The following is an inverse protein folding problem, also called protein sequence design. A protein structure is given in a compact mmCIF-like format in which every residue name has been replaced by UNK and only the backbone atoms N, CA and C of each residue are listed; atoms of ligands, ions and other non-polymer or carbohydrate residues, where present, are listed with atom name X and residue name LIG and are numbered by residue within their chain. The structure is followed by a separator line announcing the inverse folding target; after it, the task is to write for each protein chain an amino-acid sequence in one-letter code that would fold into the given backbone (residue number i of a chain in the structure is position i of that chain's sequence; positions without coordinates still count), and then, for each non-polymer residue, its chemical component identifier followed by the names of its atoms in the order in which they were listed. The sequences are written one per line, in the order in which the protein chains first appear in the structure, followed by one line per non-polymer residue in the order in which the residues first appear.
data_IF_423791970673
#
_entry.id   IF_423791970673
#
_cell.length_a   1.000
_cell.length_b   1.000
_cell.length_c   1.000
_cell.angle_alpha   90.00
_cell.angle_beta   90.00
_cell.angle_gamma   90.00
#
_symmetry.space_group_name_H-M   'P 1'
#
loop_
_entity.id
_entity.type
_entity.pdbx_description
1 polymer ?
#
# COMPACT_ATOMS: atom_id res chain seq x y z
N UNK A 1 37.75 20.67 23.71
CA UNK A 1 36.19 20.15 23.59
C UNK A 1 35.48 20.82 23.45
N UNK A 2 35.28 22.07 23.93
CA UNK A 2 33.76 23.18 23.11
C UNK A 2 33.89 22.86 21.51
N UNK A 3 34.66 22.94 20.77
CA UNK A 3 34.10 22.65 19.37
C UNK A 3 33.92 21.61 19.47
N UNK A 4 34.45 20.36 19.68
CA UNK A 4 33.87 18.90 19.34
C UNK A 4 32.06 19.31 19.68
N UNK A 5 31.96 19.33 20.97
CA UNK A 5 30.89 19.49 21.17
C UNK A 5 29.33 20.40 20.66
N UNK A 6 30.33 21.25 20.18
CA UNK A 6 29.24 22.49 19.02
C UNK A 6 29.36 21.87 17.76
N UNK A 7 30.72 21.28 17.05
CA UNK A 7 30.38 20.37 16.02
C UNK A 7 28.87 18.72 15.89
N UNK A 8 28.78 18.47 17.11
CA UNK A 8 28.44 16.93 17.23
C UNK A 8 26.44 18.05 17.43
N UNK A 9 26.77 18.72 18.06
CA UNK A 9 25.09 19.45 18.03
C UNK A 9 24.19 20.04 16.63
N UNK A 10 25.55 20.77 15.87
CA UNK A 10 25.32 21.05 14.80
C UNK A 10 25.08 19.51 13.87
N UNK A 11 25.64 18.76 13.88
CA UNK A 11 25.83 17.36 12.99
C UNK A 11 24.25 16.30 13.35
N UNK A 12 24.03 16.48 14.51
CA UNK A 12 22.74 16.68 15.17
C UNK A 12 21.59 16.96 14.66
N UNK A 13 21.44 18.41 14.61
CA UNK A 13 20.75 19.27 13.98
C UNK A 13 20.33 18.78 12.76
N UNK A 14 21.18 18.76 11.93
CA UNK A 14 21.56 18.33 10.32
C UNK A 14 20.36 16.78 9.83
N UNK A 15 21.28 16.20 10.65
CA UNK A 15 20.63 14.97 10.69
C UNK A 15 19.43 14.41 10.74
N UNK A 16 18.44 15.64 12.12
CA UNK A 16 16.82 15.88 12.31
C UNK A 16 16.33 16.47 11.34
N UNK A 17 17.29 17.52 10.07
CA UNK A 17 16.45 18.15 9.38
C UNK A 17 16.48 16.99 8.32
N UNK A 18 17.75 16.57 8.02
CA UNK A 18 17.88 15.53 6.87
C UNK A 18 16.63 14.42 6.54
N UNK A 19 16.55 14.12 8.05
CA UNK A 19 15.18 13.09 8.17
C UNK A 19 14.14 13.66 7.76
N UNK A 20 13.47 14.67 8.39
CA UNK A 20 12.72 15.29 8.21
C UNK A 20 12.13 15.58 6.83
N UNK A 21 12.83 16.31 6.09
CA UNK A 21 12.45 16.01 4.34
C UNK A 21 12.70 15.10 3.59
N UNK A 22 13.35 13.66 4.26
CA UNK A 22 13.39 12.43 3.79
C UNK A 22 11.92 11.85 4.08
N UNK A 23 11.34 11.76 5.09
CA UNK A 23 10.12 11.63 5.70
C UNK A 23 8.56 12.35 4.72
N UNK A 24 8.78 13.81 4.37
CA UNK A 24 7.56 14.53 3.88
C UNK A 24 8.60 14.40 2.09
N UNK A 25 9.27 13.84 1.84
CA UNK A 25 9.43 13.35 0.26
C UNK A 25 9.01 12.10 0.06
N UNK A 26 8.54 11.37 0.65
CA UNK A 26 8.18 10.04 1.00
C UNK A 26 6.25 10.27 1.19
N UNK A 27 5.96 11.16 1.59
CA UNK A 27 4.85 11.21 2.27
C UNK A 27 4.22 12.03 0.64
N UNK A 28 4.71 12.75 0.21
CA UNK A 28 4.63 13.48 -1.18
C UNK A 28 4.68 12.95 -2.19
N UNK A 29 5.34 11.52 -2.41
CA UNK A 29 5.53 10.51 -3.35
C UNK A 29 4.57 9.64 -3.01
N UNK A 30 3.88 9.29 -1.87
CA UNK A 30 2.60 8.51 -2.18
C UNK A 30 1.24 9.05 -2.46
N UNK A 31 1.78 10.44 -1.62
CA UNK A 31 -0.24 11.40 -2.45
C UNK A 31 0.18 11.74 -4.12
N UNK A 32 1.39 12.07 -4.52
CA UNK A 32 1.28 11.59 -6.30
C UNK A 32 0.95 10.41 -6.50
N UNK A 33 1.19 9.23 -6.14
CA UNK A 33 0.99 8.07 -6.44
C UNK A 33 -0.82 7.40 -6.52
N UNK A 34 -1.10 8.37 -5.57
CA UNK A 34 -2.88 8.32 -5.22
C UNK A 34 -3.49 9.41 -6.09
N UNK A 35 -2.94 10.60 -6.47
CA UNK A 35 -3.44 11.40 -7.36
C UNK A 35 -3.12 10.98 -8.91
N UNK A 36 -2.31 10.18 -9.32
CA UNK A 36 -2.19 9.65 -10.97
C UNK A 36 -2.93 8.61 -10.92
N UNK A 37 -3.60 7.68 -10.09
CA UNK A 37 -4.37 6.84 -10.33
C UNK A 37 -5.72 7.04 -10.10
N UNK A 38 -6.06 8.20 -9.44
CA UNK A 38 -7.38 9.54 -9.85
C UNK A 38 -7.05 9.87 -11.23
N UNK A 39 -6.55 10.56 -11.55
CA UNK A 39 -6.78 11.28 -13.20
C UNK A 39 -6.93 10.53 -13.89
N UNK A 40 -6.09 9.13 -14.07
CA UNK A 40 -6.59 8.09 -15.03
C UNK A 40 -8.43 7.87 -14.78
N UNK A 41 -8.46 7.84 -14.12
CA UNK A 41 -10.53 7.87 -13.51
C UNK A 41 -10.63 8.69 -14.42
N UNK A 42 -10.65 10.03 -14.14
CA UNK A 42 -11.03 11.60 -14.83
C UNK A 42 -10.87 11.73 -16.00
N UNK A 43 -9.75 11.25 -16.54
CA UNK A 43 -9.22 11.50 -18.17
C UNK A 43 -10.39 10.31 -18.77
N UNK A 44 -11.81 10.14 -18.14
CA UNK A 44 -12.55 9.61 -19.14
C UNK A 44 -12.67 7.88 -19.53
N UNK A 45 -12.40 7.06 -18.29
CA UNK A 45 -12.48 6.42 -17.85
C UNK A 45 -13.16 5.56 -16.71
N UNK A 46 -14.27 6.93 -16.48
CA UNK A 46 -15.14 6.75 -15.08
C UNK A 46 -16.20 5.69 -15.33
N UNK A 47 -16.97 5.54 -16.66
CA UNK A 47 -17.72 4.59 -16.71
C UNK A 47 -17.21 2.80 -16.29
N UNK A 48 -16.12 2.92 -17.41
CA UNK A 48 -14.98 1.64 -16.95
C UNK A 48 -14.83 0.89 -15.85
N UNK A 49 -14.50 2.11 -14.63
CA UNK A 49 -13.33 2.30 -13.78
C UNK A 49 -15.16 1.77 -12.71
N UNK A 50 -16.56 2.40 -12.72
CA UNK A 50 -17.45 2.05 -12.37
C UNK A 50 -18.10 0.58 -12.65
N UNK A 51 -17.81 0.39 -13.62
CA UNK A 51 -18.30 -1.05 -13.67
C UNK A 51 -17.64 -1.63 -13.67
N UNK A 52 -16.13 -2.05 -13.46
CA UNK A 52 -15.20 -3.04 -13.10
C UNK A 52 -15.58 -3.49 -11.45
N UNK A 53 -15.70 -2.04 -10.09
CA UNK A 53 -15.93 -1.92 -9.18
C UNK A 53 -17.05 -2.49 -8.86
N UNK A 54 -18.41 -2.13 -9.97
CA UNK A 54 -20.17 -2.42 -9.23
C UNK A 54 -20.36 -3.63 -9.85
N UNK A 55 -19.92 -4.41 -11.15
CA UNK A 55 -20.17 -5.14 -11.44
C UNK A 55 -19.81 -6.45 -10.79
N UNK A 56 -20.75 -7.61 -10.49
CA UNK A 56 -20.34 -9.34 -10.52
C UNK A 56 -19.26 -9.42 -11.28
N UNK A 57 -17.93 -10.39 -11.44
CA UNK A 57 -16.89 -10.88 -11.84
C UNK A 57 -17.37 -11.58 -12.97
N UNK A 58 -18.47 -12.91 -13.10
CA UNK A 58 -18.84 -13.30 -13.50
C UNK A 58 -19.59 -12.73 -15.40
N UNK A 59 -19.86 -11.55 -14.69
CA UNK A 59 -20.66 -10.44 -15.77
C UNK A 59 -19.94 -9.32 -16.82
N UNK A 60 -18.79 -9.33 -16.33
CA UNK A 60 -17.73 -8.87 -17.21
C UNK A 60 -17.44 -9.35 -18.09
N UNK A 61 -16.91 -8.51 -19.31
CA UNK A 61 -16.11 -9.35 -20.38
C UNK A 61 -14.62 -9.12 -20.17
N UNK A 62 -13.80 -9.82 -21.16
CA UNK A 62 -12.66 -10.48 -21.41
C UNK A 62 -11.41 -8.82 -20.72
N UNK A 63 -12.33 -8.06 -21.36
CA UNK A 63 -11.21 -7.06 -20.86
C UNK A 63 -11.18 -5.88 -19.55
N UNK A 64 -12.74 -6.31 -18.96
CA UNK A 64 -13.17 -5.66 -18.02
C UNK A 64 -12.51 -6.67 -16.55
N UNK A 65 -12.27 -8.39 -16.87
CA UNK A 65 -12.00 -9.47 -15.92
C UNK A 65 -10.55 -8.80 -15.96
N UNK A 66 -10.08 -8.62 -17.01
CA UNK A 66 -7.98 -8.35 -17.02
C UNK A 66 -8.15 -6.54 -15.89
N UNK A 67 -8.97 -5.93 -16.51
CA UNK A 67 -8.88 -4.42 -16.04
C UNK A 67 -9.22 -4.60 -14.57
N UNK A 68 -9.90 -5.18 -13.78
CA UNK A 68 -10.51 -5.95 -12.17
C UNK A 68 -9.29 -6.32 -11.66
N UNK A 69 -8.43 -7.18 -12.59
CA UNK A 69 -7.35 -7.98 -11.80
C UNK A 69 -6.30 -7.35 -11.47
N UNK A 70 -6.17 -6.32 -12.58
CA UNK A 70 -4.80 -5.36 -12.34
C UNK A 70 -5.42 -4.23 -11.28
N UNK A 71 -6.28 -3.74 -11.05
CA UNK A 71 -6.86 -3.03 -10.12
C UNK A 71 -6.45 -4.03 -8.34
N UNK A 72 -6.60 -5.26 -8.43
CA UNK A 72 -6.68 -5.71 -7.34
C UNK A 72 -5.43 -6.22 -7.03
N UNK A 73 -4.28 -6.45 -8.16
CA UNK A 73 -2.64 -6.56 -8.04
C UNK A 73 -1.90 -5.21 -7.70
N UNK A 74 -2.59 -3.88 -7.69
CA UNK A 74 -2.20 -2.57 -7.66
C UNK A 74 -2.35 -2.65 -5.63
N UNK A 75 -3.90 -2.91 -5.46
CA UNK A 75 -3.72 -2.62 -4.14
C UNK A 75 -2.86 -3.92 -3.29
N UNK A 76 -2.96 -5.14 -3.71
CA UNK A 76 -1.46 -6.02 -3.23
C UNK A 76 -0.68 -5.37 -3.05
N UNK A 77 -0.25 -4.81 -4.00
CA UNK A 77 1.12 -4.04 -3.88
C UNK A 77 0.95 -2.51 -2.95
N UNK A 78 -0.11 -2.08 -3.07
CA UNK A 78 0.17 -0.91 -1.53
C UNK A 78 -0.35 -1.51 -0.39
N UNK A 79 -0.91 -2.63 -0.02
CA UNK A 79 -0.87 -3.17 1.15
C UNK A 79 0.78 -3.44 1.74
N UNK A 80 1.10 -4.48 0.56
CA UNK A 80 2.61 -4.96 0.81
C UNK A 80 3.48 -4.02 1.05
N UNK A 81 3.56 -2.76 0.29
CA UNK A 81 4.42 -1.39 0.12
C UNK A 81 3.94 -1.27 1.80
N UNK A 82 2.57 -0.94 2.56
CA UNK A 82 2.19 -0.37 3.39
C UNK A 82 2.84 -1.43 4.90
N UNK A 83 2.95 -2.30 4.59
CA UNK A 83 3.38 -3.33 5.68
C UNK A 83 4.83 -3.27 5.68
N UNK A 84 5.79 -3.19 4.86
CA UNK A 84 7.12 -3.06 4.45
C UNK A 84 7.68 -1.41 5.43
N UNK A 85 6.64 -0.72 5.17
CA UNK A 85 6.63 0.81 5.70
C UNK A 85 6.82 1.07 7.38
N UNK A 86 5.68 0.35 8.15
CA UNK A 86 5.38 -0.03 9.12
C UNK A 86 6.44 -1.07 9.57
N UNK A 87 6.94 -2.03 9.15
CA UNK A 87 8.24 -2.64 9.41
C UNK A 87 9.60 -1.86 9.71
N UNK A 88 9.32 -0.56 8.97
CA UNK A 88 10.70 0.74 9.40
C UNK A 88 10.35 1.61 10.38
N UNK A 89 8.91 1.49 11.15
CA UNK A 89 8.78 2.66 11.97
C UNK A 89 8.00 3.75 11.01
N UNK A 90 7.75 3.48 10.02
CA UNK A 90 7.38 5.41 8.84
C UNK A 90 5.86 4.96 9.16
N UNK A 91 5.26 4.15 9.94
CA UNK A 91 3.75 4.42 10.35
C UNK A 91 3.53 4.23 11.54
N UNK A 92 3.13 5.16 12.15
CA UNK A 92 2.32 4.56 13.50
C UNK A 92 1.92 3.75 13.71
N UNK A 93 1.27 3.36 15.05
CA UNK A 93 0.44 2.09 15.61
C UNK A 93 -1.23 2.38 15.37
N UNK A 94 -1.57 3.63 15.21
CA UNK A 94 -3.06 4.21 14.87
C UNK A 94 -3.30 3.97 13.45
N UNK A 95 -2.36 4.83 12.32
CA UNK A 95 -2.60 4.26 11.12
C UNK A 95 -2.16 2.66 10.70
N UNK A 96 -1.11 2.21 10.97
CA UNK A 96 -1.09 0.85 10.78
C UNK A 96 -2.67 -0.03 11.29
N UNK A 97 -3.26 0.13 12.68
CA UNK A 97 -4.45 -0.19 12.85
C UNK A 97 -5.44 -0.47 11.69
N UNK A 98 -5.77 0.97 11.34
CA UNK A 98 -6.48 1.43 9.49
C UNK A 98 -6.23 -0.06 8.55
N UNK A 99 -4.84 0.56 8.80
CA UNK A 99 -4.64 -0.46 7.59
C UNK A 99 -4.60 -2.38 7.38
N UNK A 100 -4.34 -2.19 8.21
CA UNK A 100 -4.34 -3.92 8.97
C UNK A 100 -5.98 -4.36 9.00
N UNK A 101 -6.59 -3.19 8.87
CA UNK A 101 -7.57 -3.83 9.02
C UNK A 101 -8.52 -3.93 7.35
N UNK A 102 -8.18 -2.87 6.76
CA UNK A 102 -8.02 -3.34 5.45
C UNK A 102 -7.71 -4.40 5.03
N UNK A 103 -6.34 -4.74 5.06
CA UNK A 103 -6.01 -5.50 5.07
C UNK A 103 -6.23 -7.09 5.16
N UNK A 104 -7.00 -7.45 6.31
CA UNK A 104 -8.02 -8.57 6.95
C UNK A 104 -9.19 -8.06 5.80
N UNK A 105 -9.85 -7.20 5.54
CA UNK A 105 -10.82 -7.49 4.83
C UNK A 105 -10.74 -8.00 2.97
N UNK A 106 -9.61 -7.47 2.91
CA UNK A 106 -9.22 -8.12 1.61
C UNK A 106 -8.88 -9.65 0.97
N UNK A 107 -7.94 -9.82 2.42
CA UNK A 107 -8.05 -11.45 3.02
C UNK A 107 -8.87 -12.02 2.95
N UNK A 108 -10.07 -11.55 3.60
CA UNK A 108 -11.53 -12.34 4.18
C UNK A 108 -12.44 -12.32 2.63
N UNK A 109 -11.59 -11.58 1.51
CA UNK A 109 -12.08 -12.18 0.25
C UNK A 109 -11.20 -13.11 -0.70
N UNK A 110 -12.30 -14.44 -0.93
CA UNK A 110 -11.57 -15.60 -1.03
C UNK A 110 -10.99 -15.32 -2.67
N UNK A 111 -12.18 -14.76 -3.23
CA UNK A 111 -11.47 -14.51 -4.87
C UNK A 111 -10.20 -13.91 -4.99
N UNK A 112 -9.45 -13.12 -4.17
CA UNK A 112 -8.22 -12.81 -4.05
C UNK A 112 -7.25 -13.15 -3.37
N UNK A 113 -7.48 -14.70 -2.73
CA UNK A 113 -6.28 -15.17 -2.66
C UNK A 113 -5.18 -15.85 -3.97
N UNK A 114 -5.67 -15.78 -4.70
CA UNK A 114 -4.79 -15.82 -6.36
C UNK A 114 -3.57 -14.76 -6.48
N UNK A 115 -4.16 -13.75 -6.16
CA UNK A 115 -3.10 -12.59 -6.25
C UNK A 115 -2.11 -12.60 -4.90
N UNK A 116 -2.18 -13.05 -3.91
CA UNK A 116 -1.02 -13.31 -2.18
C UNK A 116 -0.56 -14.51 -3.05
N UNK A 117 -0.93 -15.56 -3.57
CA UNK A 117 0.06 -16.72 -4.18
C UNK A 117 0.80 -16.24 -5.34
N UNK A 118 0.74 -15.72 -6.24
CA UNK A 118 1.64 -15.26 -7.31
C UNK A 118 2.39 -14.52 -7.21
N UNK A 119 1.87 -13.42 -6.30
CA UNK A 119 3.55 -12.06 -6.09
C UNK A 119 4.61 -12.48 -5.21
N UNK A 120 5.69 -11.68 -5.49
CA UNK A 120 6.59 -12.74 -4.91
C UNK A 120 7.76 -12.39 -3.36
N UNK A 121 6.41 -11.16 -3.02
CA UNK A 121 6.74 -10.79 -1.33
C UNK A 121 6.72 -11.83 -0.18
N UNK A 122 7.82 -12.12 -0.04
CA UNK A 122 7.49 -13.13 1.17
C UNK A 122 7.72 -12.43 2.74
N UNK A 123 8.08 -11.14 2.96
CA UNK A 123 7.54 -10.86 4.26
C UNK A 123 6.31 -10.62 4.10
N UNK A 124 5.55 -9.68 3.29
CA UNK A 124 4.24 -9.52 3.33
C UNK A 124 3.36 -11.19 3.44
N UNK A 125 3.96 -12.11 2.31
CA UNK A 125 3.23 -12.91 2.34
C UNK A 125 3.30 -13.94 4.05
N UNK A 126 4.63 -14.03 4.57
CA UNK A 126 4.31 -14.29 5.96
C UNK A 126 3.37 -13.61 6.76
N UNK A 127 3.63 -12.47 6.77
CA UNK A 127 2.77 -11.29 7.48
C UNK A 127 0.94 -12.14 7.81
N UNK A 128 0.89 -11.90 6.10
CA UNK A 128 -0.59 -12.73 6.07
C UNK A 128 -1.22 -14.36 6.34
N UNK A 129 0.03 -15.10 6.82
CA UNK A 129 -0.24 -16.45 6.93
C UNK A 129 -0.80 -16.41 8.75
N UNK A 130 -0.40 -15.15 9.58
CA UNK A 130 -0.50 -14.85 10.76
C UNK A 130 -1.87 -14.36 10.78
N UNK A 131 -2.87 -14.26 9.75
CA UNK A 131 -3.90 -13.63 10.03
C UNK A 131 -5.15 -14.85 10.33
N UNK A 132 -6.05 -13.97 10.56
CA UNK A 132 -7.07 -15.39 10.90
C UNK A 132 -7.79 -15.11 9.13
N UNK A 133 -7.93 -16.55 8.90
CA UNK A 133 -8.16 -16.96 7.09
C UNK A 133 -9.72 -17.57 7.03
N UNK A 134 -10.46 -17.10 6.98
CA UNK A 134 -11.90 -18.05 6.60
C UNK A 134 -12.16 -17.90 5.14
N UNK A 135 -11.32 -18.57 4.28
CA UNK A 135 -11.40 -19.03 3.09
C UNK A 135 -10.92 -20.33 3.08
N UNK A 136 -10.45 -20.72 4.32
CA UNK A 136 -9.74 -22.77 4.46
C UNK A 136 -10.74 -23.05 4.89
N UNK A 137 -11.70 -23.50 4.75
CA UNK A 137 -12.63 -24.43 5.46
C UNK A 137 -11.47 -26.34 6.30
#
# INVERSE_FOLDING_TARGET
MIGLLGGLVFVGLEMQQNQTIALAAQANARTEMLLSRSLVIFEGRAELMHKVQTTPVDDLDDFEKWTKRSLDNWVYSLQANNYFQYQLGLLDDEQWTVIEKRIQENWDECTLRPLYTRNPDTAFKNYLSTLEDNCVD
#
